data_IF_954572398270
#
_entry.id   IF_954572398270
#
_cell.length_a   1.000
_cell.length_b   1.000
_cell.length_c   1.000
_cell.angle_alpha   90.00
_cell.angle_beta   90.00
_cell.angle_gamma   90.00
#
_symmetry.space_group_name_H-M   'P 1'
#
loop_
_entity.id
_entity.type
_entity.pdbx_description
1 polymer ?
#
# COMPACT_ATOMS: atom_id res chain seq x y z
N UNK A 1 10.33 7.59 -25.63
CA UNK A 1 9.49 6.80 -25.42
C UNK A 1 8.20 7.79 -24.97
N UNK A 2 6.79 7.66 -25.81
CA UNK A 2 5.61 8.52 -25.05
C UNK A 2 5.87 8.57 -23.96
N UNK A 3 5.67 9.69 -23.09
CA UNK A 3 5.29 9.81 -21.52
C UNK A 3 4.28 9.30 -20.95
N UNK A 4 3.25 9.34 -21.75
CA UNK A 4 2.21 8.71 -21.19
C UNK A 4 1.49 7.47 -21.60
N UNK A 5 2.71 6.75 -22.35
CA UNK A 5 2.34 4.86 -22.48
C UNK A 5 2.94 4.51 -21.26
N UNK A 6 2.17 3.29 -20.44
CA UNK A 6 2.17 2.75 -19.46
C UNK A 6 1.99 1.29 -20.42
N UNK A 7 2.99 0.15 -20.19
CA UNK A 7 3.02 -0.93 -20.33
C UNK A 7 1.40 -1.87 -19.68
N UNK A 8 1.36 -2.56 -20.51
CA UNK A 8 0.28 -3.94 -20.17
C UNK A 8 0.61 -4.54 -18.65
N UNK A 9 0.46 -4.55 -17.21
CA UNK A 9 0.98 -5.41 -16.47
C UNK A 9 1.86 -6.48 -16.75
N UNK A 10 0.68 -7.29 -17.33
CA UNK A 10 1.64 -8.74 -17.98
C UNK A 10 2.62 -8.71 -18.92
N UNK A 11 2.78 -7.30 -19.70
CA UNK A 11 4.08 -7.36 -20.24
C UNK A 11 5.22 -7.21 -19.13
N UNK A 12 4.80 -6.09 -18.31
CA UNK A 12 5.72 -5.52 -17.54
C UNK A 12 6.40 -6.97 -16.74
N UNK A 13 5.24 -7.65 -16.22
CA UNK A 13 5.57 -8.69 -15.39
C UNK A 13 6.92 -10.01 -15.92
N UNK A 14 6.41 -9.82 -17.21
CA UNK A 14 7.04 -11.41 -18.33
C UNK A 14 8.26 -10.71 -18.72
N UNK A 15 8.75 -9.58 -18.87
CA UNK A 15 9.58 -8.71 -19.59
C UNK A 15 10.83 -8.54 -18.12
N UNK A 16 10.48 -7.89 -17.69
CA UNK A 16 11.00 -7.62 -16.30
C UNK A 16 11.31 -8.65 -15.25
N UNK A 17 11.48 -9.64 -15.28
CA UNK A 17 11.92 -10.59 -14.34
C UNK A 17 13.11 -10.64 -13.89
N UNK A 18 13.08 -10.21 -12.47
CA UNK A 18 14.50 -9.95 -11.44
C UNK A 18 15.28 -11.76 -11.68
N UNK A 19 16.03 -11.42 -11.73
CA UNK A 19 17.43 -12.60 -11.05
C UNK A 19 17.28 -13.23 -10.12
N UNK A 20 16.87 -14.66 -9.81
CA UNK A 20 16.34 -15.46 -8.69
C UNK A 20 17.73 -15.16 -7.81
N UNK A 21 17.76 -14.69 -6.90
CA UNK A 21 19.67 -15.05 -6.00
C UNK A 21 18.93 -15.79 -4.48
N UNK A 22 18.25 -16.49 -4.67
CA UNK A 22 18.09 -17.54 -3.33
C UNK A 22 17.24 -18.49 -3.78
N UNK A 23 17.08 -19.34 -3.17
CA UNK A 23 15.72 -20.46 -3.59
C UNK A 23 14.25 -19.81 -2.92
N UNK A 24 13.28 -19.52 -3.17
CA UNK A 24 11.98 -19.94 -2.85
C UNK A 24 11.84 -20.47 -0.82
N UNK A 25 11.27 -19.66 -0.10
CA UNK A 25 11.40 -20.22 1.24
C UNK A 25 12.53 -19.71 2.30
N UNK A 26 13.60 -19.80 1.80
CA UNK A 26 14.78 -18.88 2.93
C UNK A 26 14.41 -18.10 3.72
N UNK A 27 14.66 -16.67 3.01
CA UNK A 27 14.26 -15.83 3.14
C UNK A 27 13.14 -14.56 2.36
N UNK A 28 12.43 -13.83 3.32
CA UNK A 28 11.62 -12.87 2.14
C UNK A 28 12.75 -11.43 2.17
N UNK A 29 12.22 -11.21 0.55
CA UNK A 29 12.74 -10.18 0.42
C UNK A 29 11.78 -9.11 -0.48
N UNK A 30 11.35 -7.83 0.04
CA UNK A 30 10.97 -6.74 -0.54
C UNK A 30 10.91 -6.77 -1.80
N UNK A 31 10.12 -6.52 -3.02
CA UNK A 31 10.23 -6.47 -4.35
C UNK A 31 8.92 -6.12 -4.77
N UNK A 32 8.74 -4.48 -5.62
CA UNK A 32 7.72 -4.01 -6.33
C UNK A 32 6.92 -4.88 -7.41
N UNK A 33 8.12 -6.17 -8.09
CA UNK A 33 7.80 -6.67 -9.05
C UNK A 33 6.67 -7.86 -8.38
N UNK A 34 7.09 -8.69 -7.30
CA UNK A 34 6.40 -9.12 -6.66
C UNK A 34 4.87 -8.82 -6.28
N UNK A 35 4.09 -7.43 -5.99
CA UNK A 35 3.27 -6.85 -6.31
C UNK A 35 2.64 -6.90 -7.34
N UNK A 36 3.81 -6.94 -8.40
CA UNK A 36 3.24 -6.38 -9.99
C UNK A 36 2.30 -7.75 -10.24
N UNK A 37 3.46 -9.16 -10.35
CA UNK A 37 2.72 -9.93 -10.36
C UNK A 37 1.67 -10.87 -9.28
N UNK A 38 1.58 -10.85 -7.97
CA UNK A 38 0.61 -10.65 -7.78
C UNK A 38 -0.64 -10.36 -8.06
N UNK A 39 -0.88 -8.62 -8.50
CA UNK A 39 -1.54 -8.21 -9.29
C UNK A 39 -1.95 -8.85 -10.79
N UNK A 40 -1.10 -9.24 -11.15
CA UNK A 40 -1.19 -9.90 -12.66
C UNK A 40 -1.82 -11.40 -12.35
N UNK A 41 -1.64 -11.99 -11.35
CA UNK A 41 -1.97 -13.46 -10.81
C UNK A 41 -3.80 -12.93 -10.66
N UNK A 42 -4.00 -12.30 -9.53
CA UNK A 42 -5.09 -11.37 -9.82
C UNK A 42 -6.31 -11.47 -10.87
N UNK A 43 -5.85 -10.38 -12.05
CA UNK A 43 -6.24 -9.76 -13.30
C UNK A 43 -6.79 -11.57 -13.80
N UNK A 44 -5.42 -12.78 -14.01
CA UNK A 44 -5.83 -13.85 -14.50
C UNK A 44 -6.87 -14.60 -13.70
N UNK A 45 -6.80 -14.82 -12.44
CA UNK A 45 -7.83 -15.33 -11.70
C UNK A 45 -9.54 -14.92 -12.24
N UNK A 46 -9.77 -13.71 -11.88
CA UNK A 46 -10.72 -12.77 -11.74
C UNK A 46 -11.36 -12.68 -13.15
N UNK A 47 -10.67 -12.57 -14.36
CA UNK A 47 -10.97 -12.55 -15.95
C UNK A 47 -11.45 -10.74 -16.08
N UNK A 48 -10.89 -9.80 -15.10
CA UNK A 48 -10.45 -8.24 -15.36
C UNK A 48 -9.56 -7.69 -15.23
N UNK A 49 -9.14 -6.39 -15.38
CA UNK A 49 -7.98 -5.62 -15.16
C UNK A 49 -8.00 -5.52 -13.13
N UNK A 50 -6.48 -5.49 -13.13
CA UNK A 50 -6.51 -5.42 -11.84
C UNK A 50 -6.86 -3.81 -11.01
N UNK A 51 -6.76 -2.77 -11.80
CA UNK A 51 -7.89 -1.47 -11.57
C UNK A 51 -8.91 -1.86 -11.02
N UNK A 52 -9.67 -1.90 -12.59
CA UNK A 52 -11.25 -2.85 -12.42
C UNK A 52 -11.41 -3.07 -11.12
N UNK A 53 -11.03 -4.31 -10.63
CA UNK A 53 -11.18 -5.38 -9.36
C UNK A 53 -11.24 -4.32 -8.62
N UNK A 54 -10.01 -3.89 -8.34
CA UNK A 54 -9.46 -3.39 -7.16
C UNK A 54 -10.54 -2.32 -7.05
N UNK A 55 -11.24 -1.47 -8.11
CA UNK A 55 -12.48 -0.35 -7.81
C UNK A 55 -13.57 -1.00 -7.23
N UNK A 56 -14.20 -2.18 -7.95
CA UNK A 56 -15.12 -2.42 -7.90
C UNK A 56 -15.31 -3.36 -6.21
N UNK A 57 -14.37 -4.25 -6.06
CA UNK A 57 -14.16 -4.92 -4.49
C UNK A 57 -13.33 -3.54 -3.32
N UNK A 58 -13.21 -3.09 -3.58
CA UNK A 58 -12.39 -1.87 -2.55
C UNK A 58 -13.35 -1.15 -2.83
N UNK A 59 -12.90 -0.31 -3.43
CA UNK A 59 -13.08 1.46 -3.52
C UNK A 59 -14.47 1.48 -3.01
N UNK A 60 -15.12 1.19 -4.29
CA UNK A 60 -16.87 1.73 -4.36
C UNK A 60 -17.50 0.68 -2.86
N UNK A 61 -16.80 -0.12 -2.06
CA UNK A 61 -18.08 -0.82 -1.19
C UNK A 61 -17.35 0.30 0.00
N UNK A 62 -16.18 0.72 0.26
CA UNK A 62 -15.58 1.30 1.10
C UNK A 62 -15.85 3.18 1.18
N UNK A 63 -16.40 3.72 -0.31
CA UNK A 63 -16.73 4.67 -0.06
C UNK A 63 -15.63 5.79 -0.79
N UNK A 64 -14.38 5.02 -1.29
CA UNK A 64 -13.20 5.44 -1.66
C UNK A 64 -13.08 6.08 -3.29
N UNK A 65 -14.14 7.13 -3.33
CA UNK A 65 -14.61 8.06 -3.99
C UNK A 65 -13.23 8.52 -5.13
N UNK A 66 -12.11 8.90 -4.28
CA UNK A 66 -11.14 9.82 -4.68
C UNK A 66 -9.98 9.32 -5.03
N UNK A 67 -10.09 7.62 -5.05
CA UNK A 67 -9.08 6.75 -4.89
C UNK A 67 -9.40 6.09 -6.57
N UNK A 68 -7.64 5.79 -7.17
CA UNK A 68 -8.11 5.12 -8.74
C UNK A 68 -6.55 4.97 -8.94
N UNK A 69 -6.29 3.44 -9.55
CA UNK A 69 -4.73 2.94 -10.19
C UNK A 69 -5.26 3.03 -11.51
N UNK A 70 -5.60 4.02 -12.26
CA UNK A 70 -5.88 4.36 -13.57
C UNK A 70 -4.76 6.08 -13.80
N UNK A 71 -4.78 6.04 -14.68
CA UNK A 71 -4.02 7.38 -15.19
C UNK A 71 -4.92 8.69 -14.15
N UNK A 72 -3.37 9.87 -14.50
CA UNK A 72 -3.49 10.89 -13.28
C UNK A 72 -4.71 11.69 -13.07
N UNK A 73 -5.30 11.01 -11.93
CA UNK A 73 -6.94 11.90 -11.95
C UNK A 73 -6.63 13.33 -12.18
N UNK A 74 -7.93 14.23 -12.70
CA UNK A 74 -8.28 15.50 -12.96
C UNK A 74 -7.47 16.22 -11.78
N UNK A 75 -7.76 16.24 -10.61
CA UNK A 75 -7.57 16.52 -9.30
C UNK A 75 -6.65 16.70 -8.52
N UNK A 76 -5.47 15.62 -9.47
CA UNK A 76 -3.90 15.57 -9.09
C UNK A 76 -3.31 16.73 -8.47
N UNK A 77 -2.92 16.99 -7.51
CA UNK A 77 -1.50 18.18 -6.70
C UNK A 77 -0.63 18.03 -6.88
N UNK A 78 0.57 18.43 -7.84
CA UNK A 78 1.76 17.86 -8.37
C UNK A 78 1.91 18.96 -6.88
N UNK A 79 3.77 18.72 -6.36
CA UNK A 79 4.54 18.97 -5.27
C UNK A 79 4.61 20.92 -6.18
N UNK A 80 5.20 21.27 -5.40
CA UNK A 80 5.98 22.45 -5.83
C UNK A 80 7.04 22.41 -6.77
N UNK A 81 6.95 22.92 -7.61
CA UNK A 81 8.40 23.38 -9.02
C UNK A 81 8.22 21.52 -9.98
N UNK A 82 7.51 21.17 -9.82
CA UNK A 82 6.80 20.10 -10.39
C UNK A 82 5.46 20.16 -11.64
N UNK A 83 5.17 19.63 -12.69
CA UNK A 83 3.83 19.49 -13.37
C UNK A 83 3.25 18.35 -13.05
N UNK A 84 2.21 18.30 -13.57
CA UNK A 84 0.97 17.21 -13.25
C UNK A 84 2.02 15.98 -14.04
N UNK A 85 2.80 16.59 -15.51
CA UNK A 85 3.20 15.80 -16.25
C UNK A 85 4.34 14.79 -15.74
N UNK A 86 5.42 15.95 -14.89
CA UNK A 86 6.38 15.12 -14.26
C UNK A 86 5.73 14.12 -12.98
N UNK A 87 4.67 14.18 -12.11
CA UNK A 87 4.13 13.16 -11.52
C UNK A 87 3.56 11.88 -12.50
N UNK A 88 3.06 12.28 -13.55
CA UNK A 88 2.56 11.01 -14.35
C UNK A 88 3.94 9.93 -14.83
N UNK A 89 4.59 10.91 -15.79
CA UNK A 89 6.00 10.61 -16.19
C UNK A 89 6.41 9.22 -15.17
N UNK A 90 6.52 9.16 -13.87
CA UNK A 90 6.44 8.48 -12.23
C UNK A 90 5.65 7.06 -12.23
N UNK A 91 4.82 6.81 -13.63
CA UNK A 91 3.64 6.11 -13.49
C UNK A 91 4.44 4.53 -13.62
N UNK A 92 4.28 4.08 -12.50
CA UNK A 92 4.65 2.40 -12.36
C UNK A 92 4.66 1.66 -13.72
N UNK A 93 5.01 0.97 -14.40
CA UNK A 93 4.25 0.20 -15.51
C UNK A 93 4.18 -0.98 -14.04
N UNK A 94 4.69 -1.11 -12.94
CA UNK A 94 3.59 -2.18 -12.14
C UNK A 94 2.50 -1.43 -11.09
N UNK A 95 1.63 -1.13 -11.84
CA UNK A 95 0.61 -0.59 -10.93
C UNK A 95 0.30 -0.93 -9.45
N UNK A 96 0.49 -2.25 -9.45
CA UNK A 96 0.09 -2.60 -7.69
C UNK A 96 0.93 -2.44 -6.80
N UNK A 97 1.83 -1.75 -6.83
CA UNK A 97 3.50 -1.52 -6.46
C UNK A 97 3.12 0.12 -5.89
N UNK A 98 2.98 0.67 -6.95
CA UNK A 98 3.10 2.38 -7.34
C UNK A 98 1.88 3.05 -7.96
N UNK A 99 1.34 2.48 -8.39
CA UNK A 99 0.27 3.02 -9.17
C UNK A 99 -1.10 4.04 -8.24
N UNK A 100 -1.41 3.65 -7.16
CA UNK A 100 -2.47 4.38 -6.30
C UNK A 100 -2.17 5.58 -6.30
N UNK A 101 -3.52 6.47 -6.85
CA UNK A 101 -3.48 7.73 -6.40
C UNK A 101 -4.94 8.05 -5.32
N UNK A 102 -4.74 8.47 -4.34
CA UNK A 102 -5.72 8.55 -2.94
C UNK A 102 -6.14 10.14 -2.32
N UNK A 103 -6.93 9.68 -1.60
CA UNK A 103 -6.34 10.97 -0.07
C UNK A 103 -6.47 10.35 0.89
N UNK A 104 -6.22 11.29 2.09
CA UNK A 104 -5.87 10.51 2.96
C UNK A 104 -7.86 10.52 3.92
N UNK A 105 -8.50 10.91 3.46
CA UNK A 105 -9.87 10.61 3.66
C UNK A 105 -10.36 9.05 3.02
N UNK A 106 -10.07 9.16 1.69
CA UNK A 106 -10.20 7.07 1.48
C UNK A 106 -9.37 6.52 2.07
N UNK A 107 -8.15 7.12 2.19
CA UNK A 107 -7.20 5.74 3.24
C UNK A 107 -7.79 5.45 4.23
N UNK A 108 -8.14 7.09 5.45
CA UNK A 108 -8.87 6.50 6.34
C UNK A 108 -10.03 5.34 6.51
N UNK A 109 -10.88 5.22 5.55
CA UNK A 109 -11.66 4.08 5.15
C UNK A 109 -11.08 2.96 5.05
N UNK A 110 -10.30 2.54 4.46
CA UNK A 110 -9.10 1.63 4.34
C UNK A 110 -8.85 0.97 5.88
N UNK A 111 -8.50 1.86 6.84
CA UNK A 111 -8.12 1.63 8.03
C UNK A 111 -9.17 1.57 8.93
N UNK A 112 -10.20 2.20 8.85
CA UNK A 112 -11.76 1.67 9.79
C UNK A 112 -11.44 -0.04 9.18
N UNK A 113 -11.80 -0.22 7.82
CA UNK A 113 -12.16 -1.39 7.67
C UNK A 113 -10.90 -2.36 8.45
N UNK A 114 -9.63 -2.41 8.01
CA UNK A 114 -8.90 -2.54 9.07
C UNK A 114 -8.68 -3.02 10.64
N UNK A 115 -9.09 -1.63 10.99
CA UNK A 115 -9.41 -1.67 12.73
C UNK A 115 -11.16 -2.30 13.26
N UNK A 116 -11.70 -2.57 12.64
CA UNK A 116 -13.33 -2.42 12.76
C UNK A 116 -13.26 -4.19 12.65
N UNK A 117 -12.15 -5.09 12.55
CA UNK A 117 -12.37 -6.41 11.89
C UNK A 117 -13.29 -6.44 10.25
N UNK A 118 -13.37 -5.94 9.32
CA UNK A 118 -13.71 -5.80 7.95
C UNK A 118 -15.09 -4.80 7.82
N UNK A 119 -15.49 -4.12 8.73
CA UNK A 119 -16.46 -3.60 9.10
C UNK A 119 -16.56 -1.97 8.82
N UNK A 120 -17.17 -1.58 7.69
CA UNK A 120 -17.69 -0.30 7.62
C UNK A 120 -18.57 0.36 7.56
N UNK A 121 -19.45 1.43 8.34
CA UNK A 121 -20.30 1.79 8.29
C UNK A 121 -21.91 0.79 8.36
N UNK A 122 -21.36 -0.12 8.99
CA UNK A 122 -22.51 -1.53 9.61
C UNK A 122 -22.11 -2.16 8.35
N UNK A 123 -21.30 -2.30 7.21
CA UNK A 123 -21.62 -2.93 5.90
C UNK A 123 -20.12 -3.77 6.11
N UNK A 124 -20.54 -5.28 6.23
CA UNK A 124 -19.03 -6.29 6.03
C UNK A 124 -18.65 -6.09 4.90
N UNK A 125 -17.40 -5.36 4.56
CA UNK A 125 -16.36 -5.26 2.76
C UNK A 125 -15.78 -6.58 3.17
N UNK A 126 -14.77 -6.98 4.54
CA UNK A 126 -13.94 -8.41 4.51
C UNK A 126 -14.38 -8.75 5.79
N UNK A 127 -13.80 -10.58 5.49
CA UNK A 127 -14.31 -11.40 6.35
C UNK A 127 -13.39 -11.03 7.64
N UNK A 128 -13.60 -11.28 8.87
CA UNK A 128 -13.16 -10.94 9.92
C UNK A 128 -11.31 -11.95 9.83
N UNK A 129 -11.77 -12.93 9.79
CA UNK A 129 -10.78 -13.85 8.77
C UNK A 129 -9.89 -13.33 7.88
N UNK A 130 -10.12 -12.78 7.44
CA UNK A 130 -9.04 -11.62 6.18
C UNK A 130 -8.36 -10.68 6.47
N UNK A 131 -9.05 -10.05 7.43
CA UNK A 131 -8.42 -9.14 8.35
C UNK A 131 -7.30 -9.55 9.38
N UNK A 132 -7.64 -11.13 10.29
CA UNK A 132 -7.10 -11.48 10.74
C UNK A 132 -5.74 -11.72 10.49
N UNK A 133 -5.75 -12.36 8.95
CA UNK A 133 -4.80 -12.84 8.15
C UNK A 133 -4.07 -12.02 7.81
N UNK A 134 -4.50 -10.82 7.50
CA UNK A 134 -3.74 -9.44 7.04
C UNK A 134 -2.69 -9.37 8.05
N UNK A 135 -3.24 -9.14 9.21
CA UNK A 135 -2.17 -8.65 10.39
C UNK A 135 -1.14 -9.93 11.08
N UNK A 136 -1.61 -11.00 10.92
CA UNK A 136 -0.70 -12.12 11.12
C UNK A 136 0.49 -12.13 10.59
N UNK A 137 1.76 -12.40 11.59
CA UNK A 137 2.85 -12.67 11.53
C UNK A 137 2.72 -13.79 10.63
N UNK A 138 3.35 -13.89 9.19
CA UNK A 138 3.49 -15.10 8.65
C UNK A 138 4.55 -15.60 8.08
N UNK A 139 5.60 -14.72 8.57
CA UNK A 139 7.45 -14.99 8.63
C UNK A 139 8.38 -13.89 9.61
N UNK A 140 9.18 -14.34 10.71
CA UNK A 140 10.14 -13.72 11.26
C UNK A 140 11.33 -14.66 11.19
N UNK A 141 12.69 -13.57 11.04
CA UNK A 141 14.02 -14.25 10.59
C UNK A 141 14.02 -14.98 12.23
N UNK A 142 13.65 -14.50 13.19
CA UNK A 142 13.91 -15.14 14.50
C UNK A 142 13.06 -14.68 15.52
N UNK A 143 12.68 -15.88 16.19
CA UNK A 143 11.63 -15.69 17.55
C UNK A 143 11.32 -14.31 18.04
N UNK A 144 12.61 -12.99 18.14
CA UNK A 144 12.86 -11.67 19.17
C UNK A 144 12.80 -10.89 18.06
N UNK A 145 12.72 -10.89 17.05
CA UNK A 145 12.43 -10.09 16.10
C UNK A 145 11.24 -9.65 15.50
N UNK A 146 11.14 -8.54 14.93
CA UNK A 146 9.59 -8.62 14.11
C UNK A 146 10.20 -9.02 12.74
N UNK A 147 8.51 -9.17 12.01
CA UNK A 147 8.92 -10.13 10.82
C UNK A 147 7.81 -9.21 9.97
N UNK A 148 6.97 -9.79 9.11
CA UNK A 148 6.38 -9.78 8.19
C UNK A 148 4.62 -10.28 8.36
N UNK A 149 4.34 -9.48 8.52
CA UNK A 149 2.35 -9.81 8.24
C UNK A 149 1.93 -9.85 6.07
N UNK A 150 0.47 -10.00 6.17
CA UNK A 150 0.60 -10.24 4.58
C UNK A 150 0.30 -9.12 3.83
N UNK A 151 2.00 -8.97 3.32
CA UNK A 151 2.06 -7.41 2.71
C UNK A 151 2.36 -6.21 3.23
N UNK A 152 2.51 -5.96 4.88
CA UNK A 152 2.53 -5.63 5.43
C UNK A 152 4.33 -5.69 6.49
N UNK A 153 4.66 -5.26 7.07
CA UNK A 153 5.77 -4.98 7.71
C UNK A 153 5.70 -4.67 9.76
N UNK A 154 6.23 -6.01 10.38
CA UNK A 154 5.41 -5.64 11.51
C UNK A 154 6.81 -4.78 12.18
N UNK A 155 6.37 -4.15 13.17
CA UNK A 155 7.23 -3.17 14.13
C UNK A 155 6.83 -3.23 15.60
N UNK A 156 7.51 -3.56 16.61
CA UNK A 156 7.14 -3.82 17.81
C UNK A 156 7.81 -2.43 18.70
N UNK A 157 7.19 -1.52 19.42
CA UNK A 157 7.36 0.09 20.28
C UNK A 157 7.13 -0.87 21.56
N UNK A 158 7.89 -1.30 22.64
CA UNK A 158 7.92 -1.53 23.54
C UNK A 158 6.91 -2.92 23.99
N UNK A 159 6.03 -2.72 24.51
CA UNK A 159 4.70 -4.22 24.63
C UNK A 159 3.88 -3.87 23.29
N UNK A 160 3.72 -2.90 22.76
CA UNK A 160 2.59 -2.97 21.43
C UNK A 160 2.99 -3.28 20.57
N UNK A 161 2.27 -3.93 19.72
CA UNK A 161 3.29 -4.20 18.01
C UNK A 161 1.72 -3.72 17.11
N UNK A 162 2.55 -3.36 16.39
CA UNK A 162 1.76 -2.78 14.90
C UNK A 162 2.68 -3.14 13.61
N UNK A 163 1.57 -3.25 12.65
CA UNK A 163 1.91 -3.16 10.93
C UNK A 163 1.84 -2.47 10.40
N UNK A 164 2.66 -2.23 9.14
CA UNK A 164 2.84 -1.00 8.74
C UNK A 164 3.59 -1.12 7.31
N UNK A 165 3.27 -0.14 6.73
CA UNK A 165 4.13 0.10 5.44
C UNK A 165 4.67 1.35 5.02
N UNK A 166 5.37 1.61 4.53
CA UNK A 166 5.40 2.79 3.89
C UNK A 166 5.61 2.96 2.36
N UNK A 167 5.20 4.09 1.50
CA UNK A 167 5.57 3.92 0.49
C UNK A 167 6.32 5.97 -0.06
N UNK A 168 7.28 5.56 -1.31
CA UNK A 168 7.94 6.70 -1.21
C UNK A 168 7.94 6.64 -3.13
N UNK A 169 7.71 7.43 -3.40
CA UNK A 169 7.88 8.10 -4.65
C UNK A 169 8.49 9.53 -4.90
N UNK A 170 9.18 10.39 -5.68
CA UNK A 170 9.68 11.11 -5.64
C UNK A 170 8.70 12.23 -5.39
N UNK A 171 8.71 13.16 -4.32
CA UNK A 171 8.32 14.39 -4.03
C UNK A 171 7.02 13.38 -2.77
N UNK A 172 6.67 12.26 -3.06
CA UNK A 172 5.63 12.07 -2.20
C UNK A 172 6.16 11.08 -1.27
N UNK A 173 5.16 11.17 0.16
CA UNK A 173 6.17 9.84 0.97
C UNK A 173 4.81 9.65 2.15
N UNK A 174 4.43 8.28 1.70
CA UNK A 174 3.16 7.97 2.90
C UNK A 174 3.39 6.73 3.99
N UNK A 175 3.18 6.75 5.29
CA UNK A 175 3.46 5.91 6.20
C UNK A 175 1.50 5.36 6.32
N UNK A 176 1.49 4.22 6.34
CA UNK A 176 0.19 3.33 6.69
C UNK A 176 0.61 2.51 8.13
N UNK A 177 -0.35 2.33 8.98
CA UNK A 177 0.13 1.74 10.29
C UNK A 177 -1.17 1.63 10.87
N UNK A 178 -1.39 0.06 11.38
CA UNK A 178 -2.47 -0.18 12.70
C UNK A 178 -1.51 -1.38 13.54
N UNK A 179 -2.43 -0.68 14.79
CA UNK A 179 -2.07 -1.25 16.23
C UNK A 179 -3.25 -2.54 16.19
N UNK A 180 -3.08 -3.34 16.02
CA UNK A 180 -4.36 -4.27 16.39
C UNK A 180 -5.04 -4.58 17.13
N UNK A 181 -4.37 -4.52 18.68
CA UNK A 181 -4.54 -5.06 19.99
C UNK A 181 -5.23 -3.36 20.30
N UNK A 182 -6.11 -2.56 19.92
CA UNK A 182 -6.65 -1.38 20.33
C UNK A 182 -7.25 -0.39 19.33
N UNK A 183 -7.38 -1.39 18.10
CA UNK A 183 -7.98 -0.78 16.53
C UNK A 183 -7.55 0.80 16.40
N UNK A 184 -5.97 0.86 16.71
CA UNK A 184 -5.67 2.33 16.29
C UNK A 184 -5.12 2.38 15.17
N UNK A 185 -5.63 2.76 13.52
CA UNK A 185 -5.48 3.01 12.31
C UNK A 185 -4.73 4.58 12.05
N UNK A 186 -3.20 4.73 11.38
CA UNK A 186 -2.82 5.92 11.16
C UNK A 186 -2.71 5.79 9.40
N UNK A 187 -2.60 7.11 8.90
CA UNK A 187 -2.21 6.95 7.60
C UNK A 187 -1.34 8.20 7.61
N UNK A 188 -0.47 8.69 7.44
CA UNK A 188 0.39 9.95 7.00
C UNK A 188 0.97 10.27 6.16
N UNK A 189 0.47 11.21 4.94
CA UNK A 189 1.37 11.62 3.87
C UNK A 189 1.85 12.99 3.52
N UNK A 190 2.84 13.17 2.90
CA UNK A 190 3.24 13.90 2.82
C UNK A 190 4.12 14.34 1.13
N UNK A 191 4.16 15.67 0.34
CA UNK A 191 4.44 15.92 -0.44
C UNK A 191 5.24 17.26 -0.43
N UNK A 192 6.24 17.06 -1.16
CA UNK A 192 7.65 18.10 -1.50
C UNK A 192 9.43 17.70 -1.27
N UNK A 193 10.33 18.25 -1.57
CA UNK A 193 11.05 17.86 -1.51
C UNK A 193 11.42 17.14 0.16
N UNK A 194 11.31 17.54 1.01
CA UNK A 194 11.45 16.32 2.17
C UNK A 194 10.02 15.37 2.54
N UNK A 195 9.27 15.06 1.60
CA UNK A 195 8.46 14.17 2.06
C UNK A 195 8.63 13.39 2.82
N UNK A 196 9.92 12.42 3.05
CA UNK A 196 10.33 11.06 3.48
C UNK A 196 10.40 11.64 5.09
N UNK A 197 11.20 12.61 5.47
CA UNK A 197 11.56 13.27 6.57
C UNK A 197 10.18 13.59 7.04
N UNK A 198 9.42 14.41 7.11
CA UNK A 198 7.99 14.90 7.05
C UNK A 198 6.85 13.67 7.11
N UNK A 199 7.20 12.87 6.50
CA UNK A 199 6.08 11.66 7.17
C UNK A 199 6.65 10.42 7.87
N UNK A 200 8.10 10.49 7.85
CA UNK A 200 8.65 9.71 9.55
C UNK A 200 8.20 10.43 10.44
N UNK A 201 8.29 11.50 10.55
CA UNK A 201 8.51 12.20 11.65
C UNK A 201 7.27 12.31 12.37
N UNK A 202 6.10 12.84 11.41
CA UNK A 202 4.84 13.02 11.88
C UNK A 202 4.28 11.77 12.18
N UNK A 203 4.80 10.63 11.56
CA UNK A 203 4.16 9.66 11.87
C UNK A 203 4.54 9.01 13.72
N UNK A 204 6.04 9.20 13.34
CA UNK A 204 6.51 9.00 14.89
C UNK A 204 6.15 9.67 15.96
N UNK A 205 5.62 10.90 16.07
CA UNK A 205 5.64 11.34 16.86
C UNK A 205 3.58 11.44 17.03
N UNK A 206 2.96 11.02 15.88
CA UNK A 206 1.37 10.35 17.00
C UNK A 206 1.74 8.48 17.23
N UNK A 207 2.66 7.74 16.39
CA UNK A 207 2.69 6.73 17.23
C UNK A 207 3.42 6.47 18.82
N UNK A 208 4.19 7.46 18.81
CA UNK A 208 4.88 7.75 20.23
C UNK A 208 3.54 7.89 21.36
N UNK A 209 2.89 8.83 20.74
CA UNK A 209 1.40 8.57 21.82
C UNK A 209 0.64 7.09 21.94
N UNK A 210 0.46 6.82 21.01
CA UNK A 210 -0.12 5.24 21.00
C UNK A 210 0.41 4.20 21.28
N UNK A 211 1.85 3.73 20.90
CA UNK A 211 2.65 3.25 21.01
C UNK A 211 4.03 3.57 21.56
N UNK A 212 4.11 3.83 22.71
CA UNK A 212 5.19 4.48 23.62
C UNK A 212 6.33 3.51 23.76
#
# INVERSE_FOLDING_TARGET
>A
RDPTYVRPLAESVSTDVPTRVRPPGELPQYTNYAAGLTGQLLTDVVGESYAQHVTTSVFEPLGMTNSTFRSAPPNLVPADGTSVEDVVSFYSDIAPASGLHTTAADMAQLLRAHVNGGIVDGERILSASAVDGMHRQWYTPHEEMDGMAFGLFEESRGETRLVRHGGAVPQFSSEFAVIPSDGTGLFVVAHGAEASEATQAGADAILERFAP
#
